data_IF_010310073293
#
_entry.id   IF_010310073293
#
_cell.length_a   1.000
_cell.length_b   1.000
_cell.length_c   1.000
_cell.angle_alpha   90.00
_cell.angle_beta   90.00
_cell.angle_gamma   90.00
#
_symmetry.space_group_name_H-M   'P 1'
#
loop_
_entity.id
_entity.type
_entity.pdbx_description
1 polymer ?
#
# COMPACT_ATOMS: atom_id res chain seq x y z
N UNK A 1 21.75 0.93 22.13
CA UNK A 1 21.95 2.32 21.36
C UNK A 1 22.80 2.36 20.05
N UNK A 2 23.46 1.32 19.81
CA UNK A 2 23.93 0.83 18.60
C UNK A 2 22.92 0.52 17.54
N UNK A 3 22.21 -0.19 17.48
CA UNK A 3 20.97 -0.94 16.72
C UNK A 3 19.57 0.30 16.56
N UNK A 4 19.47 1.12 17.68
CA UNK A 4 18.55 2.29 17.16
C UNK A 4 19.40 3.57 16.56
N UNK A 5 20.79 3.51 16.46
CA UNK A 5 21.36 4.69 15.44
C UNK A 5 21.25 3.71 13.86
N UNK A 6 21.53 2.68 13.75
CA UNK A 6 21.63 1.98 12.39
C UNK A 6 19.82 2.53 12.09
N UNK A 7 19.01 2.07 13.18
CA UNK A 7 17.57 2.11 12.29
C UNK A 7 17.19 3.53 11.89
N UNK A 8 17.55 4.09 12.75
CA UNK A 8 17.15 5.70 12.49
C UNK A 8 18.18 6.04 10.96
N UNK A 9 19.14 5.35 10.43
CA UNK A 9 19.90 5.55 9.84
C UNK A 9 19.06 5.59 8.53
N UNK A 10 19.01 3.77 8.21
CA UNK A 10 18.17 3.56 7.37
C UNK A 10 16.61 3.91 7.14
N UNK A 11 16.03 4.08 8.35
CA UNK A 11 14.62 4.99 8.09
C UNK A 11 14.27 6.02 7.51
N UNK A 12 15.66 6.75 7.83
CA UNK A 12 15.68 7.93 7.42
C UNK A 12 15.80 8.00 5.53
N UNK A 13 17.08 6.97 5.53
CA UNK A 13 17.45 7.06 4.08
C UNK A 13 16.38 6.61 3.46
N UNK A 14 15.74 5.33 3.63
CA UNK A 14 14.35 4.86 3.07
C UNK A 14 13.65 5.88 2.97
N UNK A 15 12.68 6.73 3.96
CA UNK A 15 12.19 7.38 3.77
C UNK A 15 12.21 8.79 3.16
N UNK A 16 13.51 8.92 2.57
CA UNK A 16 13.94 10.21 1.75
C UNK A 16 14.63 10.10 0.56
N UNK A 17 14.62 8.66 0.34
CA UNK A 17 15.22 8.30 -1.03
C UNK A 17 13.60 8.75 -2.15
N UNK A 18 13.14 9.06 -2.79
CA UNK A 18 12.38 9.46 -3.86
C UNK A 18 12.23 8.07 -4.67
N UNK A 19 13.28 7.33 -5.11
CA UNK A 19 13.15 5.96 -5.73
C UNK A 19 12.44 5.14 -5.01
N UNK A 20 12.35 4.89 -3.96
CA UNK A 20 11.18 4.01 -3.20
C UNK A 20 10.14 4.49 -3.01
N UNK A 21 9.96 5.86 -2.75
CA UNK A 21 9.01 6.71 -2.79
C UNK A 21 7.67 6.25 -4.05
N UNK A 22 8.67 6.37 -5.28
CA UNK A 22 8.29 6.69 -6.35
C UNK A 22 7.48 5.09 -6.51
N UNK A 23 8.53 3.91 -6.28
CA UNK A 23 7.84 2.53 -6.85
C UNK A 23 6.97 2.22 -6.06
N UNK A 24 7.19 2.49 -4.39
CA UNK A 24 6.03 1.61 -3.78
C UNK A 24 4.84 2.58 -3.24
N UNK A 25 4.78 4.05 -3.93
CA UNK A 25 3.32 4.89 -3.49
C UNK A 25 3.13 5.79 -4.63
N UNK A 26 3.49 6.28 -5.66
CA UNK A 26 3.43 7.27 -6.66
C UNK A 26 3.04 6.08 -7.94
N UNK A 27 3.31 4.96 -7.80
CA UNK A 27 3.16 4.25 -9.40
C UNK A 27 2.29 3.07 -8.72
N UNK A 28 1.62 3.00 -7.77
CA UNK A 28 0.66 2.58 -6.76
C UNK A 28 -0.70 3.70 -6.78
N UNK A 29 -0.61 4.32 -6.56
CA UNK A 29 -1.34 5.79 -6.61
C UNK A 29 -2.26 6.30 -8.13
N UNK A 30 -1.41 5.71 -9.02
CA UNK A 30 -1.52 5.44 -10.33
C UNK A 30 -2.20 4.38 -10.83
N UNK A 31 -2.56 3.29 -10.29
CA UNK A 31 -3.23 1.70 -10.33
C UNK A 31 -4.31 2.38 -9.72
N UNK A 32 -4.58 2.54 -8.72
CA UNK A 32 -5.66 2.95 -7.65
C UNK A 32 -6.47 4.76 -8.77
N UNK A 33 -5.64 4.82 -9.15
CA UNK A 33 -6.36 6.36 -10.45
C UNK A 33 -7.15 5.48 -10.83
N UNK A 34 -6.39 4.37 -11.85
CA UNK A 34 -6.91 3.80 -12.80
C UNK A 34 -8.21 2.85 -12.79
N UNK A 35 -8.30 1.95 -11.17
CA UNK A 35 -8.98 1.88 -10.84
C UNK A 35 -10.08 2.41 -10.26
N UNK A 36 -10.12 3.21 -9.72
CA UNK A 36 -11.36 4.17 -9.62
C UNK A 36 -11.75 4.40 -10.52
N UNK A 37 -11.45 5.13 -11.84
CA UNK A 37 -11.91 6.42 -12.76
C UNK A 37 -11.84 5.43 -13.96
N UNK A 38 -11.08 4.72 -14.51
CA UNK A 38 -11.06 4.07 -15.50
C UNK A 38 -11.87 2.97 -15.30
N UNK A 39 -11.73 2.11 -14.61
CA UNK A 39 -11.92 0.20 -14.28
C UNK A 39 -13.39 0.27 -13.58
N UNK A 40 -13.65 1.61 -12.64
CA UNK A 40 -14.89 1.77 -11.90
C UNK A 40 -16.18 2.17 -12.63
N UNK A 41 -16.10 3.12 -13.73
CA UNK A 41 -16.92 3.89 -14.42
C UNK A 41 -17.00 3.10 -15.46
N UNK A 42 -16.23 1.78 -16.28
CA UNK A 42 -16.98 0.12 -16.81
C UNK A 42 -17.94 -0.13 -16.29
N UNK A 43 -17.46 -0.42 -14.88
CA UNK A 43 -18.64 -1.29 -14.15
C UNK A 43 -19.66 -0.44 -13.51
N UNK A 44 -20.10 0.77 -14.14
CA UNK A 44 -20.84 1.49 -12.83
C UNK A 44 -21.94 1.36 -14.68
N UNK A 45 -21.80 1.28 -15.60
CA UNK A 45 -22.24 1.27 -16.79
C UNK A 45 -22.99 -0.19 -16.85
N UNK A 46 -22.26 -1.36 -16.83
CA UNK A 46 -22.59 -2.43 -17.00
C UNK A 46 -23.49 -3.01 -15.55
N UNK A 47 -23.49 -2.36 -14.23
CA UNK A 47 -24.07 -2.83 -13.46
C UNK A 47 -25.45 -2.53 -13.73
N UNK A 48 -25.67 -1.28 -13.97
CA UNK A 48 -27.10 -0.21 -14.54
C UNK A 48 -28.00 -1.01 -15.44
N UNK A 49 -27.44 -2.49 -16.32
CA UNK A 49 -28.00 -2.70 -17.29
C UNK A 49 -27.92 -4.71 -16.39
N UNK A 50 -28.03 -4.87 -15.49
CA UNK A 50 -28.03 -6.69 -14.68
C UNK A 50 -29.54 -5.75 -14.32
N UNK A 51 -30.06 -4.75 -14.30
CA UNK A 51 -31.25 -4.87 -13.50
C UNK A 51 -33.00 -4.67 -14.34
N UNK A 52 -33.91 -5.74 -14.30
CA UNK A 52 -35.05 -5.57 -14.93
C UNK A 52 -35.68 -4.28 -15.11
N UNK A 53 -36.11 -4.31 -15.66
CA UNK A 53 -37.26 -2.62 -15.88
C UNK A 53 -38.04 -2.78 -14.70
N UNK A 54 -38.02 -2.12 -13.46
CA UNK A 54 -39.59 -2.25 -12.77
C UNK A 54 -38.98 -2.51 -11.09
N UNK A 55 -37.49 -2.67 -10.85
CA UNK A 55 -36.68 -3.05 -9.65
C UNK A 55 -37.11 -1.84 -8.55
N UNK A 56 -36.90 -1.85 -7.51
CA UNK A 56 -37.24 -1.22 -6.52
C UNK A 56 -36.01 -0.46 -6.38
N UNK A 57 -36.08 1.00 -6.53
CA UNK A 57 -34.78 1.69 -6.24
C UNK A 57 -34.14 1.31 -4.64
N UNK A 58 -34.83 1.38 -4.10
CA UNK A 58 -33.99 0.98 -2.39
C UNK A 58 -33.05 -0.27 -2.77
N UNK A 59 -33.95 -1.22 -3.26
CA UNK A 59 -33.15 -2.59 -3.36
C UNK A 59 -31.81 -2.58 -4.43
N UNK A 60 -31.86 -1.40 -5.51
CA UNK A 60 -30.82 -1.05 -6.32
C UNK A 60 -29.34 -0.07 -5.58
N UNK A 61 -29.99 0.48 -4.70
CA UNK A 61 -29.01 1.21 -3.99
C UNK A 61 -28.19 0.41 -2.62
N UNK A 62 -29.15 -0.68 -2.03
CA UNK A 62 -28.17 -1.27 -1.45
C UNK A 62 -27.77 -2.32 -2.10
N UNK A 63 -27.66 -2.76 -3.08
CA UNK A 63 -26.70 -3.66 -3.81
C UNK A 63 -25.85 -2.80 -4.56
N UNK A 64 -25.96 -1.36 -4.97
CA UNK A 64 -24.74 -0.54 -5.22
C UNK A 64 -23.74 -0.71 -4.21
N UNK A 65 -23.82 -0.42 -2.72
CA UNK A 65 -23.37 0.18 -1.49
C UNK A 65 -22.43 -1.61 -1.95
N UNK A 66 -23.17 -2.31 -1.31
CA UNK A 66 -22.52 -4.00 -1.37
C UNK A 66 -21.45 -4.17 -2.76
N UNK A 67 -21.69 -3.78 -4.13
CA UNK A 67 -20.64 -4.07 -4.74
C UNK A 67 -19.74 -3.34 -5.30
N UNK A 68 -19.79 -1.81 -4.47
CA UNK A 68 -18.57 -1.34 -4.46
C UNK A 68 -17.57 -1.23 -3.25
N UNK A 69 -18.38 -1.67 -2.32
CA UNK A 69 -17.41 -2.18 -1.14
C UNK A 69 -16.59 -3.60 -1.45
N UNK A 70 -17.29 -4.47 -2.10
CA UNK A 70 -16.51 -5.55 -2.85
C UNK A 70 -15.50 -5.44 -3.86
N UNK A 71 -15.91 -4.58 -4.71
CA UNK A 71 -15.05 -3.88 -5.84
C UNK A 71 -13.84 -3.05 -5.13
N UNK A 72 -13.66 -2.63 -4.10
CA UNK A 72 -12.91 -1.77 -3.51
C UNK A 72 -12.10 -2.56 -2.47
N UNK A 73 -12.06 -3.47 -2.17
CA UNK A 73 -11.76 -4.31 -1.06
C UNK A 73 -10.64 -5.12 -1.78
N UNK A 74 -11.16 -5.70 -3.16
CA UNK A 74 -10.22 -6.53 -4.32
C UNK A 74 -9.07 -5.52 -4.24
N UNK A 75 -9.24 -4.08 -4.65
CA UNK A 75 -8.40 -2.60 -4.70
C UNK A 75 -7.66 -3.19 -3.80
N UNK A 76 -7.38 -2.73 -2.28
CA UNK A 76 -6.65 -2.90 -1.24
C UNK A 76 -6.16 -4.49 -0.98
N UNK A 77 -6.74 -5.30 -1.72
CA UNK A 77 -5.82 -6.35 -1.24
C UNK A 77 -4.39 -6.23 -2.05
N UNK A 78 -4.74 -5.97 -3.37
CA UNK A 78 -4.15 -6.26 -4.76
C UNK A 78 -3.05 -4.77 -4.65
N UNK A 79 -3.21 -3.72 -4.18
CA UNK A 79 -2.66 -2.61 -3.71
C UNK A 79 -1.12 -2.80 -2.60
N UNK A 80 -2.04 -3.52 -2.03
CA UNK A 80 -1.00 -3.84 -0.40
C UNK A 80 0.37 -4.96 -1.34
N UNK A 81 -0.18 -5.80 -2.32
CA UNK A 81 0.53 -6.68 -2.65
C UNK A 81 1.55 -6.56 -3.62
N UNK A 82 1.26 -5.32 -4.34
CA UNK A 82 1.99 -4.67 -5.36
C UNK A 82 2.89 -4.02 -4.64
N UNK A 83 2.46 -2.86 -3.96
CA UNK A 83 3.53 -1.97 -2.64
C UNK A 83 4.39 -2.79 -2.35
N UNK A 84 4.45 -4.10 -1.16
CA UNK A 84 5.15 -4.98 -0.53
C UNK A 84 6.02 -5.48 -1.42
N UNK A 85 5.64 -5.97 -2.78
CA UNK A 85 6.76 -6.68 -3.77
C UNK A 85 7.71 -5.61 -4.21
N UNK A 86 7.28 -4.46 -4.24
CA UNK A 86 7.97 -3.47 -4.84
C UNK A 86 8.95 -2.79 -3.47
N UNK A 87 8.74 -2.74 -2.91
CA UNK A 87 9.57 -2.30 -1.11
C UNK A 87 10.30 -3.59 -1.42
N UNK A 88 10.26 -4.86 -1.31
CA UNK A 88 11.21 -6.25 -1.22
C UNK A 88 11.53 -5.94 -2.35
N UNK A 89 11.92 -6.17 -3.32
CA UNK A 89 12.93 -5.70 -4.11
C UNK A 89 13.97 -4.81 -4.03
N UNK A 90 13.21 -3.67 -3.92
CA UNK A 90 13.99 -2.17 -3.53
C UNK A 90 15.31 -2.59 -1.85
N UNK A 91 14.36 -3.00 -1.34
CA UNK A 91 15.18 -3.81 0.13
C UNK A 91 16.07 -4.75 -0.30
N UNK A 92 15.86 -5.81 -1.23
CA UNK A 92 16.52 -6.69 -1.58
C UNK A 92 17.60 -6.22 -2.11
N UNK A 93 18.06 -4.88 -3.43
CA UNK A 93 19.02 -4.20 -3.65
C UNK A 93 19.75 -3.87 -2.73
N UNK A 94 19.23 -3.16 -1.54
CA UNK A 94 20.16 -2.32 -0.62
C UNK A 94 20.81 -2.87 -0.22
N UNK A 95 20.39 -4.42 0.54
CA UNK A 95 20.91 -5.71 1.33
C UNK A 95 22.35 -5.95 0.39
N UNK A 96 21.99 -6.39 -0.85
CA UNK A 96 23.22 -6.49 -1.91
C UNK A 96 24.23 -5.83 -2.31
N UNK A 97 24.22 -4.61 -2.04
CA UNK A 97 25.24 -3.78 -1.99
C UNK A 97 25.58 -3.23 -0.77
N UNK A 98 24.49 -3.32 0.31
CA UNK A 98 25.57 -3.12 1.51
C UNK A 98 26.32 -3.95 2.04
N UNK A 99 26.30 -5.03 1.65
CA UNK A 99 27.19 -6.56 2.09
C UNK A 99 28.94 -6.61 1.89
N UNK A 100 29.34 -5.84 1.08
CA UNK A 100 30.62 -5.23 0.80
C UNK A 100 31.05 -4.29 2.05
N UNK A 101 30.60 -2.82 1.88
CA UNK A 101 31.02 -2.05 3.08
C UNK A 101 30.39 -2.57 4.65
N UNK A 102 29.49 -3.36 4.42
CA UNK A 102 29.35 -3.83 6.30
C UNK A 102 30.73 -4.90 6.68
N UNK A 103 30.88 -5.81 5.83
CA UNK A 103 32.23 -7.00 6.19
C UNK A 103 33.18 -5.57 6.46
N UNK A 104 33.73 -4.63 5.89
CA UNK A 104 34.78 -3.83 6.09
C UNK A 104 34.58 -3.04 7.42
N UNK A 105 33.36 -2.54 7.75
CA UNK A 105 33.00 -1.82 9.17
C UNK A 105 33.42 -2.94 10.34
N UNK A 106 32.42 -4.20 10.30
CA UNK A 106 32.85 -4.87 10.91
C UNK A 106 33.98 -5.85 11.39
N UNK A 107 35.14 -5.63 10.47
CA UNK A 107 36.76 -5.60 10.41
C UNK A 107 37.24 -4.98 10.98
N UNK A 108 36.62 -3.44 10.87
CA UNK A 108 37.21 -2.27 11.75
C UNK A 108 36.43 -2.07 12.43
N UNK A 109 35.45 -2.31 13.21
CA UNK A 109 34.84 -1.79 14.12
C UNK A 109 34.52 -2.74 15.10
N UNK A 110 34.40 -2.30 16.23
CA UNK A 110 33.84 -3.65 17.50
C UNK A 110 32.10 -3.78 16.93
N UNK A 111 31.85 -3.52 16.09
CA UNK A 111 30.29 -3.56 15.42
C UNK A 111 30.01 -4.99 15.18
N UNK A 112 29.26 -5.60 15.81
CA UNK A 112 28.62 -6.72 15.49
C UNK A 112 27.70 -7.00 14.13
N UNK A 113 28.11 -7.64 13.17
CA UNK A 113 26.85 -7.64 12.00
C UNK A 113 25.50 -8.19 12.22
N UNK A 114 25.35 -8.75 13.61
CA UNK A 114 24.04 -8.81 14.44
C UNK A 114 23.57 -7.89 14.25
N UNK A 115 23.63 -6.76 14.82
CA UNK A 115 23.23 -5.46 15.28
C UNK A 115 22.98 -4.62 14.24
N UNK A 116 23.73 -5.16 13.35
CA UNK A 116 23.49 -4.06 11.66
C UNK A 116 22.00 -4.30 10.66
N UNK A 117 21.85 -5.70 10.83
CA UNK A 117 20.54 -6.72 10.35
C UNK A 117 19.15 -6.45 11.01
N UNK A 118 19.64 -6.38 12.26
CA UNK A 118 18.08 -6.41 12.96
C UNK A 118 18.42 -4.84 13.07
N UNK A 119 19.00 -3.72 12.95
CA UNK A 119 18.37 -2.33 12.61
C UNK A 119 18.07 -2.08 11.31
N UNK A 120 18.45 -3.09 10.37
CA UNK A 120 17.74 -2.83 8.82
C UNK A 120 16.38 -3.69 8.86
N UNK A 121 16.18 -4.44 9.72
CA UNK A 121 14.70 -5.00 9.31
C UNK A 121 14.00 -4.67 10.01
N UNK A 122 13.97 -3.99 11.26
CA UNK A 122 13.58 -3.20 11.81
C UNK A 122 12.77 -1.90 11.34
N UNK A 123 13.77 -1.61 10.24
CA UNK A 123 13.54 -0.11 9.26
C UNK A 123 12.65 -0.24 8.24
N UNK A 124 13.35 -1.91 7.65
CA UNK A 124 12.43 -2.10 6.94
C UNK A 124 10.74 -2.61 7.18
N UNK A 125 10.54 -2.97 8.11
CA UNK A 125 8.87 -3.35 8.63
C UNK A 125 9.03 -1.70 9.10
N UNK A 126 9.24 -1.07 9.42
CA UNK A 126 8.56 0.80 10.33
C UNK A 126 8.20 1.00 8.78
N UNK A 127 8.97 1.24 7.32
CA UNK A 127 8.74 1.84 6.14
C UNK A 127 7.92 0.98 5.43
N UNK A 128 7.95 -0.14 5.11
CA UNK A 128 6.76 -0.79 4.97
C UNK A 128 5.61 -0.09 5.47
N UNK A 129 5.28 -0.24 7.07
CA UNK A 129 4.22 0.12 7.31
C UNK A 129 3.49 1.35 7.19
N UNK A 130 4.60 2.46 7.46
CA UNK A 130 4.15 4.03 6.93
C UNK A 130 3.83 3.64 5.54
N UNK A 131 4.46 3.33 4.42
CA UNK A 131 3.78 3.13 2.57
C UNK A 131 2.75 2.40 2.93
N UNK A 132 2.48 1.62 3.54
CA UNK A 132 1.08 0.81 3.87
C UNK A 132 -0.39 2.13 4.10
N UNK A 133 0.17 2.49 5.23
CA UNK A 133 -0.77 3.53 5.81
C UNK A 133 -0.66 5.04 4.41
N UNK A 134 -0.21 5.26 3.82
CA UNK A 134 -0.43 6.17 2.94
C UNK A 134 -1.36 5.37 1.99
N UNK A 135 -0.65 4.29 1.44
CA UNK A 135 -1.66 4.38 0.35
C UNK A 135 -3.34 3.66 1.03
N UNK A 136 -3.29 2.77 2.08
CA UNK A 136 -4.88 3.07 2.60
C UNK A 136 -5.66 4.05 3.04
N UNK A 137 -4.70 5.42 3.22
CA UNK A 137 -5.42 7.02 3.08
C UNK A 137 -6.10 7.29 1.63
N UNK A 138 -5.05 6.92 1.07
CA UNK A 138 -5.21 7.06 -0.56
C UNK A 138 -5.94 6.79 -1.29
N UNK A 139 -6.25 5.15 -0.69
CA UNK A 139 -7.58 4.71 -1.49
C UNK A 139 -8.81 4.95 -0.96
N UNK A 140 -9.10 5.27 0.29
CA UNK A 140 -10.58 5.84 1.01
C UNK A 140 -11.08 6.62 0.32
N UNK A 141 -9.88 7.98 0.17
CA UNK A 141 -10.23 9.08 -0.28
C UNK A 141 -10.57 9.22 -1.79
N UNK A 142 -9.96 8.24 -2.73
CA UNK A 142 -10.15 7.97 -3.97
C UNK A 142 -10.95 7.83 -4.53
N UNK A 143 -11.65 6.14 -3.44
CA UNK A 143 -12.70 5.61 -4.40
C UNK A 143 -13.77 5.95 -3.34
N UNK A 144 -13.75 6.78 -2.26
CA UNK A 144 -14.98 7.89 -1.69
C UNK A 144 -15.43 8.62 -2.48
N UNK A 145 -14.71 9.62 -2.93
CA UNK A 145 -14.58 10.14 -3.86
C UNK A 145 -15.48 9.99 -5.24
N UNK A 146 -15.04 9.03 -5.67
CA UNK A 146 -15.36 8.82 -7.27
C UNK A 146 -17.00 7.90 -7.01
N UNK A 147 -17.19 6.98 -5.79
CA UNK A 147 -18.10 6.57 -6.13
C UNK A 147 -19.53 7.03 -5.26
N UNK A 148 -19.19 8.13 -4.13
CA UNK A 148 -20.22 8.47 -3.15
C UNK A 148 -20.03 9.80 -3.19
N UNK A 149 -18.84 10.47 -3.76
CA UNK A 149 -18.77 12.14 -3.38
C UNK A 149 -18.31 12.69 -2.20
N UNK A 150 -17.66 11.74 -1.72
CA UNK A 150 -17.73 12.11 -0.28
C UNK A 150 -18.67 12.21 1.22
N UNK A 151 -19.98 11.74 0.38
CA UNK A 151 -20.81 11.85 1.00
C UNK A 151 -21.07 9.66 2.26
N UNK A 152 -19.96 9.05 2.15
CA UNK A 152 -20.11 7.85 2.77
C UNK A 152 -18.23 7.42 2.44
N UNK A 153 -17.76 7.09 3.41
CA UNK A 153 -16.18 6.53 3.33
C UNK A 153 -16.70 4.99 3.43
N UNK A 154 -15.29 4.89 1.97
CA UNK A 154 -15.47 2.91 2.11
C UNK A 154 -14.35 3.06 2.86
N UNK A 155 -14.66 2.80 4.03
CA UNK A 155 -13.75 1.90 4.61
C UNK A 155 -13.57 0.59 4.78
N UNK A 156 -12.26 -0.39 4.77
CA UNK A 156 -12.47 -1.02 4.64
C UNK A 156 -13.30 -2.10 5.65
N UNK A 157 -14.31 -3.17 5.79
CA UNK A 157 -14.95 -3.70 6.98
C UNK A 157 -14.41 -3.54 8.47
N UNK A 158 -12.85 -4.82 7.78
CA UNK A 158 -12.20 -4.94 8.40
C UNK A 158 -10.55 -3.97 8.31
N UNK A 159 -10.06 -3.85 9.61
CA UNK A 159 -8.61 -3.12 9.44
C UNK A 159 -7.63 -3.39 8.69
N UNK A 160 -8.06 -5.32 8.89
CA UNK A 160 -6.80 -5.87 8.29
C UNK A 160 -6.79 -6.52 6.42
N UNK A 161 -7.84 -5.63 6.31
CA UNK A 161 -8.08 -5.94 4.71
C UNK A 161 -8.02 -7.44 3.87
N UNK A 162 -7.79 -8.17 4.74
CA UNK A 162 -7.23 -9.90 3.89
C UNK A 162 -8.29 -11.03 4.42
N UNK A 163 -9.57 -10.85 5.02
CA UNK A 163 -10.16 -11.52 5.31
C UNK A 163 -11.97 -11.06 4.73
N UNK A 164 -12.72 -11.20 3.47
CA UNK A 164 -13.69 -10.57 2.95
C UNK A 164 -14.93 -11.46 3.95
#
# INVERSE_FOLDING_TARGET
>A
MAVVRVYKFYLRDVLSNGYFWFWSVFFMMFWLFMGAFVYGARFADEFSKQFPIGTPSPVIEETWREFTLHYTASWYGSIALFSMSSITIGLTQYIFYSTIPIRYLTKYSKASPLKFYTGFTLSAITSTVIFTLALLATSILLYSYKFHGFKTLISPKNMLGAVS
#
